data_IF_310120132090
#
_entry.id   IF_310120132090
#
_cell.length_a   1.000
_cell.length_b   1.000
_cell.length_c   1.000
_cell.angle_alpha   90.00
_cell.angle_beta   90.00
_cell.angle_gamma   90.00
#
_symmetry.space_group_name_H-M   'P 1'
#
loop_
_entity.id
_entity.type
_entity.pdbx_description
1 polymer ?
#
# COMPACT_ATOMS: atom_id res chain seq x y z
N UNK A 1 0.29 1.55 -28.36
CA UNK A 1 0.31 0.16 -27.72
C UNK A 1 1.32 0.63 -26.52
N UNK A 2 0.85 1.83 -25.54
CA UNK A 2 1.78 2.21 -24.48
C UNK A 2 1.31 2.40 -23.20
N UNK A 3 -0.57 2.42 -23.15
CA UNK A 3 -0.80 2.42 -21.99
C UNK A 3 -1.37 0.83 -21.71
N UNK A 4 -1.02 -0.25 -22.08
CA UNK A 4 -1.40 -1.56 -21.42
C UNK A 4 -0.16 -1.66 -20.03
N UNK A 5 1.14 -1.12 -20.30
CA UNK A 5 2.17 -1.27 -19.47
C UNK A 5 1.66 -0.56 -18.24
N UNK A 6 1.14 0.61 -17.69
CA UNK A 6 0.76 1.23 -17.28
C UNK A 6 -0.47 0.69 -16.08
N UNK A 7 -0.99 0.23 -16.81
CA UNK A 7 -2.29 -0.41 -15.76
C UNK A 7 -2.17 -1.72 -14.94
N UNK A 8 -1.27 -2.40 -14.59
CA UNK A 8 -0.76 -3.34 -13.64
C UNK A 8 -0.57 -2.67 -12.36
N UNK A 9 0.48 -1.33 -12.13
CA UNK A 9 0.87 -0.79 -10.83
C UNK A 9 -0.72 -0.49 -10.87
N UNK A 10 -1.62 0.47 -11.41
CA UNK A 10 -2.80 1.45 -10.74
C UNK A 10 -3.54 0.35 -10.02
N UNK A 11 -3.80 -1.19 -10.95
CA UNK A 11 -4.65 -2.27 -10.21
C UNK A 11 -4.18 -2.75 -9.42
N UNK A 12 -2.82 -2.67 -9.21
CA UNK A 12 -1.98 -3.27 -7.74
C UNK A 12 -2.62 -1.82 -6.55
N UNK A 13 -2.53 -0.90 -6.39
CA UNK A 13 -2.66 0.30 -6.15
C UNK A 13 -3.65 0.55 -5.48
N UNK A 14 -4.71 0.37 -6.43
CA UNK A 14 -6.15 0.28 -6.25
C UNK A 14 -6.62 -0.80 -5.20
N UNK A 15 -6.26 -2.28 -5.53
CA UNK A 15 -6.28 -3.63 -4.78
C UNK A 15 -6.14 -2.84 -3.13
N UNK A 16 -4.86 -2.84 -3.13
CA UNK A 16 -3.92 -2.07 -1.71
C UNK A 16 -5.13 -0.97 -0.90
N UNK A 17 -5.68 -0.47 -2.34
CA UNK A 17 -6.32 0.87 -1.53
C UNK A 17 -7.67 -0.10 -1.00
N UNK A 18 -8.29 -0.70 -1.30
CA UNK A 18 -9.44 -1.40 -0.90
C UNK A 18 -9.64 -2.52 0.14
N UNK A 19 -8.57 -2.83 0.20
CA UNK A 19 -7.99 -3.54 1.54
C UNK A 19 -7.79 -2.79 2.43
N UNK A 20 -7.10 -2.11 2.36
CA UNK A 20 -6.94 -1.11 4.10
C UNK A 20 -8.32 -0.71 4.01
N UNK A 21 -9.79 0.03 3.33
CA UNK A 21 -10.68 -0.15 3.68
C UNK A 21 -11.21 -1.51 4.00
N UNK A 22 -10.86 -2.66 3.98
CA UNK A 22 -11.36 -4.09 4.41
C UNK A 22 -11.00 -4.06 5.66
N UNK A 23 -10.08 -3.77 6.21
CA UNK A 23 -9.49 -3.72 7.28
C UNK A 23 -9.66 -2.76 8.42
N UNK A 24 -10.69 -1.80 8.24
CA UNK A 24 -10.89 -0.59 9.03
C UNK A 24 -9.71 0.07 9.06
N UNK A 25 -8.98 0.35 7.96
CA UNK A 25 -7.46 1.59 7.73
C UNK A 25 -8.01 2.13 6.68
N UNK A 26 -7.98 3.36 7.62
CA UNK A 26 -7.70 4.48 6.44
C UNK A 26 -6.82 4.49 5.27
N UNK A 27 -7.44 4.78 3.79
CA UNK A 27 -6.30 4.35 2.69
C UNK A 27 -5.42 5.71 2.89
N UNK A 28 -5.40 6.56 3.13
CA UNK A 28 -4.59 7.56 3.48
C UNK A 28 -3.18 7.26 4.26
N UNK A 29 -4.08 7.26 5.68
CA UNK A 29 -2.61 6.95 6.05
C UNK A 29 -2.03 6.03 6.23
N UNK A 30 -2.24 4.75 5.16
CA UNK A 30 -1.44 3.56 5.04
C UNK A 30 -0.28 4.42 4.18
N UNK A 31 -1.21 5.07 3.07
CA UNK A 31 -0.15 5.29 2.33
C UNK A 31 0.78 6.36 2.44
N UNK A 32 0.57 6.93 3.22
CA UNK A 32 1.20 8.06 4.46
C UNK A 32 2.26 7.63 4.75
N UNK A 33 2.17 6.40 5.42
CA UNK A 33 3.00 5.56 6.35
C UNK A 33 4.22 4.74 5.41
N UNK A 34 3.50 4.27 4.45
CA UNK A 34 4.49 3.42 3.45
C UNK A 34 5.43 4.57 2.81
N UNK A 35 4.72 5.85 2.01
CA UNK A 35 5.28 6.67 1.29
C UNK A 35 6.69 7.07 2.60
N UNK A 36 6.67 7.47 3.63
CA UNK A 36 7.01 8.18 4.36
C UNK A 36 8.62 6.92 4.94
N UNK A 37 7.91 5.42 5.16
CA UNK A 37 8.80 4.49 5.20
C UNK A 37 9.95 3.64 4.31
N UNK A 38 9.22 3.86 2.46
CA UNK A 38 9.92 3.33 2.04
C UNK A 38 11.32 3.21 1.36
N UNK A 39 11.34 5.07 1.79
CA UNK A 39 12.98 5.06 1.30
C UNK A 39 14.08 4.56 2.22
N UNK A 40 13.69 4.46 3.40
CA UNK A 40 14.70 3.73 4.39
C UNK A 40 14.01 2.03 5.02
N UNK A 41 13.17 1.85 4.33
CA UNK A 41 13.12 0.14 4.21
C UNK A 41 13.65 -0.78 3.48
N UNK A 42 14.27 -1.86 3.97
CA UNK A 42 14.52 -2.99 3.05
C UNK A 42 13.70 -3.87 2.38
N UNK A 43 14.20 -3.81 1.06
CA UNK A 43 13.19 -4.58 -0.52
C UNK A 43 12.46 -5.45 0.23
N UNK A 44 13.65 -6.72 0.97
CA UNK A 44 12.91 -7.79 1.63
C UNK A 44 12.18 -7.71 3.00
N UNK A 45 11.62 -6.23 3.32
CA UNK A 45 11.01 -5.95 4.02
C UNK A 45 9.35 -5.58 3.84
N UNK A 46 9.62 -5.25 2.57
CA UNK A 46 8.10 -4.53 1.89
C UNK A 46 7.18 -4.68 1.90
N UNK A 47 6.78 -6.43 2.57
CA UNK A 47 5.68 -7.05 2.95
C UNK A 47 4.93 -6.52 4.34
N UNK A 48 6.38 -6.10 4.90
CA UNK A 48 5.66 -5.71 6.28
C UNK A 48 4.65 -3.83 6.39
N UNK A 49 5.02 -3.49 5.06
CA UNK A 49 4.13 -2.27 4.50
C UNK A 49 2.77 -2.75 4.10
N UNK A 50 2.41 -3.78 4.24
CA UNK A 50 1.02 -4.31 3.64
C UNK A 50 -0.30 -3.72 4.65
N UNK A 51 -1.03 -3.62 4.04
CA UNK A 51 -2.08 -2.62 4.95
C UNK A 51 -2.76 -3.52 6.11
N UNK A 52 -2.84 -5.31 6.13
CA UNK A 52 -2.84 -5.80 7.35
C UNK A 52 -2.22 -6.01 8.40
N UNK A 53 -0.79 -5.50 8.17
CA UNK A 53 0.46 -5.12 9.16
C UNK A 53 0.09 -4.24 10.04
N UNK A 54 -0.31 -3.20 9.66
CA UNK A 54 -0.66 -1.74 10.50
C UNK A 54 -2.13 -1.99 11.25
N UNK A 55 -1.40 -2.54 12.77
CA UNK A 55 -2.21 -2.32 13.96
C UNK A 55 -3.22 -1.11 13.51
N UNK A 56 -4.21 -1.06 13.02
CA UNK A 56 -5.54 -0.27 13.51
C UNK A 56 -5.06 0.42 14.90
N UNK A 57 -4.12 1.17 15.22
CA UNK A 57 -4.14 1.60 16.93
C UNK A 57 -5.22 1.73 17.32
N UNK A 58 -6.10 1.28 17.69
CA UNK A 58 -7.75 2.09 18.66
C UNK A 58 -7.24 3.42 19.20
#
# INVERSE_FOLDING_TARGET
MLVHAYQHYAAIIYSLLVTCKLNGMEPEDWLREVIVKINDWSSNRVYELLPWNFSAVK
#
